data_IF_613984989080
#
_entry.id   IF_613984989080
#
_cell.length_a   1.000
_cell.length_b   1.000
_cell.length_c   1.000
_cell.angle_alpha   90.00
_cell.angle_beta   90.00
_cell.angle_gamma   90.00
#
_symmetry.space_group_name_H-M   'P 1'
#
loop_
_entity.id
_entity.type
_entity.pdbx_description
1 polymer ?
#
# COMPACT_ATOMS: atom_id res chain seq x y z
N UNK A 1 -16.60 -7.66 2.84
CA UNK A 1 -14.99 -7.50 3.41
C UNK A 1 -15.16 -7.31 4.94
N UNK A 2 -14.52 -8.56 5.45
CA UNK A 2 -14.39 -8.69 6.77
C UNK A 2 -13.38 -7.71 7.62
N UNK A 3 -13.63 -7.07 8.56
CA UNK A 3 -12.10 -5.98 9.39
C UNK A 3 -13.33 -4.96 9.88
N UNK A 4 -12.53 -4.82 11.01
CA UNK A 4 -12.62 -3.84 11.51
C UNK A 4 -11.67 -2.11 11.16
N UNK A 5 -12.03 -1.40 11.04
CA UNK A 5 -11.08 0.29 10.79
C UNK A 5 -10.01 0.28 11.81
N UNK A 6 -9.26 0.17 11.27
CA UNK A 6 -7.66 0.40 11.91
C UNK A 6 -8.18 1.75 13.06
N UNK A 7 -7.10 1.70 13.82
CA UNK A 7 -7.24 2.89 14.78
C UNK A 7 -6.20 4.09 13.92
N UNK A 8 -6.74 5.26 13.67
CA UNK A 8 -6.08 6.30 13.13
C UNK A 8 -5.19 6.76 13.80
N UNK A 9 -5.30 6.98 14.82
CA UNK A 9 -4.07 7.51 15.82
C UNK A 9 -2.80 6.95 15.54
N UNK A 10 -2.21 5.35 14.92
CA UNK A 10 -1.13 4.96 14.80
C UNK A 10 -1.31 4.18 13.14
N UNK A 11 -1.07 4.87 12.15
CA UNK A 11 -1.30 4.16 11.29
C UNK A 11 -0.32 3.09 10.98
N UNK A 12 -0.15 2.13 10.07
CA UNK A 12 1.11 1.03 9.58
C UNK A 12 1.94 2.17 9.13
N UNK A 13 3.28 1.64 9.11
CA UNK A 13 4.31 1.51 8.77
C UNK A 13 3.97 1.35 7.30
N UNK A 14 4.87 2.09 5.76
CA UNK A 14 4.68 1.45 4.78
C UNK A 14 3.08 1.79 3.89
N UNK A 15 2.87 0.75 3.20
CA UNK A 15 1.47 0.30 2.42
C UNK A 15 0.37 0.14 3.57
N UNK A 16 -0.30 0.88 3.86
CA UNK A 16 -1.57 1.36 4.72
C UNK A 16 -2.76 0.34 4.48
N UNK A 17 -2.51 -0.56 3.72
CA UNK A 17 -3.77 -1.51 3.28
C UNK A 17 -2.41 -3.14 3.62
N UNK A 18 -1.40 -2.84 3.97
CA UNK A 18 -0.39 -4.23 3.67
C UNK A 18 -1.20 -5.32 5.07
N UNK A 19 -2.01 -4.84 6.29
CA UNK A 19 -2.39 -5.51 7.53
C UNK A 19 -3.79 -6.81 6.80
N UNK A 20 -4.44 -5.98 5.90
CA UNK A 20 -5.72 -6.60 5.19
C UNK A 20 -5.25 -7.13 3.80
N UNK A 21 -4.24 -6.71 2.79
CA UNK A 21 -3.93 -6.95 1.54
C UNK A 21 -3.55 -8.29 1.91
N UNK A 22 -4.01 -9.33 0.63
CA UNK A 22 -3.78 -11.15 0.81
C UNK A 22 -2.54 -11.02 0.26
N UNK A 23 -2.04 -9.97 -1.39
CA UNK A 23 -1.07 -10.20 -2.03
C UNK A 23 0.10 -9.36 -1.15
N UNK A 24 0.35 -8.98 0.24
CA UNK A 24 0.97 -8.40 0.78
C UNK A 24 2.79 -9.26 0.34
N UNK A 25 3.71 -8.38 0.28
CA UNK A 25 5.15 -8.26 0.19
C UNK A 25 5.60 -8.07 1.76
N UNK A 26 6.69 -8.56 2.14
CA UNK A 26 7.96 -7.81 2.92
C UNK A 26 7.46 -6.14 2.65
N UNK A 27 7.91 -5.64 1.48
CA UNK A 27 8.37 -4.37 1.31
C UNK A 27 6.97 -3.44 1.31
N UNK A 28 5.75 -4.18 1.59
CA UNK A 28 4.77 -3.34 1.97
C UNK A 28 4.69 -2.71 3.26
N UNK A 29 5.57 -3.35 4.32
CA UNK A 29 5.70 -3.09 5.81
C UNK A 29 6.69 -1.80 5.83
N UNK A 30 7.03 -1.72 5.21
CA UNK A 30 8.32 -0.52 5.32
C UNK A 30 8.67 0.53 3.86
N UNK A 31 8.03 0.66 2.82
CA UNK A 31 8.22 1.26 1.54
C UNK A 31 6.45 1.98 1.65
N UNK A 32 6.26 3.03 1.39
CA UNK A 32 5.20 3.52 1.30
C UNK A 32 4.88 3.46 -0.17
N UNK A 33 4.19 3.48 -1.03
CA UNK A 33 4.05 2.88 -2.05
C UNK A 33 3.67 4.33 -2.85
N UNK A 34 3.94 5.11 -4.16
CA UNK A 34 3.57 6.34 -4.49
C UNK A 34 2.39 6.23 -5.68
N UNK A 35 2.39 6.86 -5.81
CA UNK A 35 0.89 6.87 -6.90
C UNK A 35 1.74 6.54 -8.25
N UNK A 36 1.33 5.62 -9.12
CA UNK A 36 2.41 5.27 -10.49
C UNK A 36 0.67 4.75 -11.62
N UNK A 37 1.10 5.63 -12.50
CA UNK A 37 -0.22 5.54 -13.86
C UNK A 37 0.42 3.89 -14.33
N UNK A 38 -0.10 3.35 -14.64
CA UNK A 38 -0.45 1.73 -15.08
C UNK A 38 -0.81 1.70 -15.93
N UNK A 39 -2.14 2.46 -16.37
CA UNK A 39 -2.94 2.36 -17.60
C UNK A 39 -3.43 3.90 -18.32
N UNK A 40 -3.81 4.46 -19.10
CA UNK A 40 -4.07 5.58 -19.54
C UNK A 40 -5.18 6.20 -18.47
N UNK A 41 -5.33 7.00 -17.02
CA UNK A 41 -6.14 7.12 -16.27
C UNK A 41 -6.36 6.53 -15.05
N UNK A 42 -5.53 5.17 -15.16
CA UNK A 42 -5.84 4.57 -14.32
C UNK A 42 -4.34 4.70 -13.27
N UNK A 43 -4.62 5.03 -11.93
CA UNK A 43 -3.52 5.18 -10.97
C UNK A 43 -3.47 3.73 -10.09
N UNK A 44 -2.47 3.59 -9.88
CA UNK A 44 -2.52 3.01 -8.51
C UNK A 44 -1.08 3.44 -7.39
N UNK A 45 -1.00 2.83 -6.05
CA UNK A 45 0.11 2.72 -4.96
C UNK A 45 0.59 1.53 -4.48
N UNK A 46 0.46 0.49 -5.71
CA UNK A 46 0.95 -0.66 -5.04
C UNK A 46 2.18 -1.54 -5.82
N UNK A 47 3.32 -1.58 -4.51
CA UNK A 47 4.29 -2.38 -5.30
C UNK A 47 4.19 -3.50 -5.86
N UNK A 48 3.79 -4.03 -6.27
CA UNK A 48 2.72 -5.29 -7.12
C UNK A 48 2.63 -5.43 -8.27
N UNK A 49 2.04 -3.97 -8.37
CA UNK A 49 1.85 -2.88 -9.85
C UNK A 49 2.64 -2.23 -10.44
N UNK A 50 3.63 -1.95 -9.58
CA UNK A 50 5.12 -1.42 -10.34
C UNK A 50 4.85 0.27 -9.66
N UNK A 51 3.85 0.27 -8.19
CA UNK A 51 4.69 1.57 -7.94
C UNK A 51 6.08 1.68 -7.50
N UNK A 52 6.84 2.75 -7.42
CA UNK A 52 7.59 3.12 -6.83
C UNK A 52 7.33 3.61 -5.38
N UNK A 53 8.53 3.19 -4.81
CA UNK A 53 8.07 4.10 -3.45
C UNK A 53 9.09 4.51 -2.50
N UNK A 54 9.11 5.38 -1.42
CA UNK A 54 9.42 5.87 -0.39
C UNK A 54 9.93 4.81 0.71
N UNK A 55 10.89 4.92 1.40
CA UNK A 55 11.37 4.02 2.89
C UNK A 55 10.25 4.86 3.84
N UNK A 56 9.16 4.49 4.79
CA UNK A 56 8.70 4.83 5.40
C UNK A 56 9.10 4.90 6.59
#
# INVERSE_FOLDING_TARGET
IPGRPPNLLDPPAGCRFHPRCPDAIADCRRILPLETEIAPGHTVSCIRRGSQGIAA
#
